data_IF_423248605231
#
_entry.id   IF_423248605231
#
_cell.length_a   1.000
_cell.length_b   1.000
_cell.length_c   1.000
_cell.angle_alpha   90.00
_cell.angle_beta   90.00
_cell.angle_gamma   90.00
#
_symmetry.space_group_name_H-M   'P 1'
#
loop_
_entity.id
_entity.type
_entity.pdbx_description
1 polymer ?
#
# COMPACT_ATOMS: atom_id res chain seq x y z
N UNK A 1 29.51 -14.79 -9.98
CA UNK A 1 28.23 -15.21 -10.06
C UNK A 1 27.94 -13.92 -10.99
N UNK A 2 27.03 -14.32 -11.92
CA UNK A 2 26.73 -12.90 -12.71
C UNK A 2 25.38 -12.29 -11.89
N UNK A 3 26.04 -11.02 -11.70
CA UNK A 3 25.29 -9.74 -10.83
C UNK A 3 23.64 -9.87 -11.13
N UNK A 4 22.70 -10.07 -10.00
CA UNK A 4 21.25 -9.92 -9.82
C UNK A 4 21.16 -8.62 -11.30
N UNK A 5 20.20 -8.62 -11.65
CA UNK A 5 19.66 -7.65 -12.68
C UNK A 5 18.31 -6.86 -11.21
N UNK A 6 17.97 -7.74 -10.54
CA UNK A 6 16.99 -7.25 -9.61
C UNK A 6 17.73 -6.96 -8.50
N UNK A 7 17.25 -5.73 -7.75
CA UNK A 7 17.72 -5.09 -6.84
C UNK A 7 17.07 -5.09 -5.62
N UNK A 8 17.48 -4.68 -4.33
CA UNK A 8 16.69 -4.90 -2.98
C UNK A 8 16.76 -2.99 -3.05
N UNK A 9 15.31 -2.58 -2.22
CA UNK A 9 15.08 -1.06 -1.95
C UNK A 9 16.28 0.03 -2.06
N UNK A 10 17.25 0.03 -0.68
CA UNK A 10 18.08 0.59 -0.27
C UNK A 10 18.90 1.01 -1.85
N UNK A 11 19.55 -0.11 -2.73
CA UNK A 11 19.99 0.08 -3.76
C UNK A 11 19.30 0.67 -4.80
N UNK A 12 17.97 0.29 -5.08
CA UNK A 12 17.20 1.28 -6.12
C UNK A 12 16.74 2.75 -5.73
N UNK A 13 16.68 2.78 -4.38
CA UNK A 13 16.94 4.39 -3.50
C UNK A 13 18.28 5.07 -4.20
N UNK A 14 19.48 4.60 -4.00
CA UNK A 14 20.29 5.00 -4.30
C UNK A 14 20.77 4.93 -5.95
N UNK A 15 20.43 4.28 -6.48
CA UNK A 15 20.45 4.67 -8.16
C UNK A 15 19.44 5.89 -8.65
N UNK A 16 18.70 5.97 -7.56
CA UNK A 16 17.23 6.86 -8.22
C UNK A 16 17.98 8.20 -7.27
N UNK A 17 18.32 8.44 -6.42
CA UNK A 17 19.54 9.21 -6.01
C UNK A 17 20.54 10.05 -6.32
N UNK A 18 21.31 9.06 -7.35
CA UNK A 18 22.58 9.30 -8.10
C UNK A 18 22.39 9.87 -9.21
N UNK A 19 20.55 10.23 -9.63
CA UNK A 19 19.72 10.36 -10.99
C UNK A 19 19.77 9.33 -11.99
N UNK A 20 20.35 7.85 -11.42
CA UNK A 20 20.11 6.75 -12.42
C UNK A 20 18.81 6.97 -13.15
N UNK A 21 18.47 5.80 -13.84
CA UNK A 21 16.80 4.62 -14.59
C UNK A 21 16.86 3.49 -14.31
N UNK A 22 15.85 3.45 -13.19
CA UNK A 22 15.57 1.80 -13.07
C UNK A 22 14.61 1.07 -14.07
N UNK A 23 14.43 0.15 -14.31
CA UNK A 23 13.39 -0.82 -14.53
C UNK A 23 12.35 -1.10 -13.78
N UNK A 24 11.09 -0.33 -13.54
CA UNK A 24 10.19 -0.75 -12.10
C UNK A 24 9.31 -1.67 -12.71
N UNK A 25 8.58 -2.68 -12.92
CA UNK A 25 8.03 -3.64 -12.60
C UNK A 25 6.97 -3.92 -11.81
N UNK A 26 5.34 -3.66 -11.87
CA UNK A 26 4.24 -3.93 -11.36
C UNK A 26 3.97 -5.99 -11.20
N UNK A 27 2.62 -5.76 -10.43
CA UNK A 27 2.29 -6.99 -10.07
C UNK A 27 1.59 -7.70 -11.72
N UNK A 28 2.22 -8.97 -11.41
CA UNK A 28 1.37 -9.85 -12.67
C UNK A 28 -0.03 -9.81 -12.72
N UNK A 29 -1.34 -9.75 -11.49
CA UNK A 29 -2.35 -9.76 -11.62
C UNK A 29 -2.78 -8.27 -11.56
N UNK A 30 -1.64 -7.03 -12.03
CA UNK A 30 -2.20 -5.85 -12.13
C UNK A 30 -2.05 -5.29 -13.78
N UNK A 31 -0.96 -4.93 -14.25
CA UNK A 31 -0.51 -4.17 -15.46
C UNK A 31 -0.31 -5.38 -16.09
N UNK A 32 1.26 -6.24 -15.29
CA UNK A 32 2.01 -7.01 -15.26
C UNK A 32 3.21 -6.17 -16.69
N UNK A 33 3.51 -4.92 -16.36
CA UNK A 33 4.23 -4.32 -17.03
C UNK A 33 5.54 -4.12 -16.45
N UNK A 34 6.49 -3.46 -17.39
CA UNK A 34 7.71 -1.99 -16.89
C UNK A 34 7.78 -0.80 -17.66
N UNK A 35 7.89 0.04 -16.50
CA UNK A 35 8.58 1.20 -17.15
C UNK A 35 9.95 1.91 -16.89
N UNK A 36 10.72 2.59 -17.47
CA UNK A 36 11.72 3.13 -17.35
C UNK A 36 11.18 4.44 -16.03
N UNK A 37 12.16 4.70 -14.65
CA UNK A 37 11.41 5.61 -13.95
C UNK A 37 13.12 5.42 -13.57
N UNK A 38 12.90 7.24 -13.25
CA UNK A 38 14.11 7.96 -12.55
C UNK A 38 13.67 9.17 -12.24
N UNK A 39 13.95 9.99 -10.93
CA UNK A 39 13.86 10.92 -10.58
C UNK A 39 13.61 12.45 -11.41
N UNK A 40 12.71 12.81 -12.05
CA UNK A 40 12.49 13.84 -12.54
C UNK A 40 13.34 15.25 -12.97
N UNK A 41 13.96 15.53 -11.58
CA UNK A 41 14.80 16.74 -10.94
C UNK A 41 16.23 16.52 -12.04
N UNK A 42 16.33 14.89 -12.50
CA UNK A 42 17.43 14.40 -12.65
C UNK A 42 17.50 14.18 -14.17
N UNK A 43 16.18 14.59 -14.60
CA UNK A 43 16.26 14.06 -16.38
C UNK A 43 16.81 14.70 -16.80
N UNK A 44 17.96 14.35 -18.07
CA UNK A 44 18.50 14.72 -19.23
C UNK A 44 18.27 14.11 -20.64
N UNK A 45 18.38 15.11 -21.77
CA UNK A 45 17.77 14.69 -23.03
C UNK A 45 17.93 13.34 -23.30
N UNK A 46 19.23 12.71 -23.40
CA UNK A 46 20.19 11.80 -23.33
C UNK A 46 18.82 10.64 -22.85
N UNK A 47 18.40 10.65 -21.41
CA UNK A 47 17.40 10.08 -20.46
C UNK A 47 16.14 9.97 -21.35
N UNK A 48 15.60 10.91 -21.87
CA UNK A 48 14.63 11.18 -22.54
C UNK A 48 14.83 10.43 -24.06
N UNK A 49 15.56 10.71 -24.29
CA UNK A 49 15.89 9.83 -25.86
C UNK A 49 15.94 8.50 -25.32
N UNK A 50 16.58 7.65 -24.45
CA UNK A 50 16.49 6.42 -23.71
C UNK A 50 14.93 5.67 -23.76
N UNK A 51 14.10 6.75 -23.05
CA UNK A 51 13.11 6.45 -22.72
C UNK A 51 12.08 6.11 -24.20
N UNK A 52 11.96 7.23 -25.24
CA UNK A 52 11.28 7.43 -26.42
C UNK A 52 11.86 5.96 -27.17
N UNK A 53 12.96 5.90 -27.63
CA UNK A 53 13.74 5.05 -28.61
C UNK A 53 13.74 3.06 -28.00
N UNK A 54 13.99 3.32 -26.81
CA UNK A 54 14.25 1.93 -26.25
C UNK A 54 12.10 1.64 -25.69
N UNK A 55 12.31 2.36 -24.70
CA UNK A 55 10.84 2.22 -24.10
C UNK A 55 9.43 2.66 -24.99
N UNK A 56 9.53 3.71 -25.94
CA UNK A 56 8.42 3.71 -27.14
C UNK A 56 7.20 4.07 -26.75
N UNK A 57 7.14 4.38 -25.23
CA UNK A 57 5.68 4.34 -24.53
C UNK A 57 5.29 5.76 -24.45
N UNK A 58 4.96 6.29 -23.51
CA UNK A 58 4.97 7.68 -23.72
C UNK A 58 5.52 8.27 -22.13
N UNK A 59 6.31 9.43 -22.85
CA UNK A 59 6.83 10.16 -21.47
C UNK A 59 5.61 10.82 -20.18
N UNK A 60 5.59 10.41 -19.42
CA UNK A 60 5.09 10.61 -18.36
C UNK A 60 5.38 11.32 -16.97
N UNK A 61 5.53 12.14 -16.47
CA UNK A 61 5.72 13.30 -15.57
C UNK A 61 4.68 13.25 -14.23
N UNK A 62 4.89 11.77 -13.55
CA UNK A 62 4.46 11.10 -12.41
C UNK A 62 4.60 12.37 -11.18
N UNK A 63 3.55 13.17 -10.51
CA UNK A 63 4.03 14.30 -9.54
C UNK A 63 3.20 13.97 -7.91
N UNK A 64 3.18 14.64 -6.75
CA UNK A 64 2.46 14.48 -6.00
C UNK A 64 1.17 15.96 -6.20
N UNK A 65 -0.12 15.69 -5.60
CA UNK A 65 -1.19 16.38 -5.30
C UNK A 65 -1.23 18.17 -5.83
N UNK A 66 0.01 18.14 -4.20
CA UNK A 66 0.14 19.18 -3.75
C UNK A 66 1.25 20.53 -5.25
N UNK A 67 2.34 19.24 -5.30
CA UNK A 67 2.83 19.93 -6.66
C UNK A 67 2.17 20.44 -7.89
N UNK A 68 1.19 19.47 -8.44
CA UNK A 68 0.21 20.09 -9.45
C UNK A 68 -0.88 20.66 -8.87
N UNK A 69 -1.14 21.12 -7.62
CA UNK A 69 -2.02 21.88 -7.75
C UNK A 69 -1.32 23.65 -7.43
N UNK A 70 -0.08 23.34 -6.63
CA UNK A 70 0.46 24.40 -6.85
C UNK A 70 1.07 25.06 -8.02
N UNK A 71 1.59 24.26 -8.91
CA UNK A 71 1.63 24.53 -10.41
C UNK A 71 0.44 24.91 -11.27
N UNK A 72 -0.74 24.71 -11.18
CA UNK A 72 -2.00 25.14 -11.34
C UNK A 72 -2.48 24.26 -12.67
N UNK A 73 -1.91 23.15 -12.42
CA UNK A 73 -1.99 22.17 -13.42
C UNK A 73 -3.28 21.24 -13.75
N UNK A 74 -4.47 21.10 -14.08
CA UNK A 74 -5.76 20.87 -13.97
C UNK A 74 -5.75 19.80 -14.73
N UNK A 75 -6.73 18.61 -13.86
CA UNK A 75 -7.09 17.37 -14.45
C UNK A 75 -7.79 17.19 -15.53
N UNK A 76 -6.94 16.54 -16.95
CA UNK A 76 -7.54 16.31 -18.18
C UNK A 76 -8.92 15.88 -18.24
N UNK A 77 -9.77 15.59 -17.91
CA UNK A 77 -10.74 15.31 -17.57
C UNK A 77 -11.76 15.24 -16.17
N UNK A 78 -12.88 15.91 -16.50
CA UNK A 78 -13.95 15.92 -14.89
C UNK A 78 -14.51 14.61 -14.21
N UNK A 79 -14.38 13.62 -15.05
CA UNK A 79 -15.20 12.38 -14.67
C UNK A 79 -13.86 11.00 -15.71
N UNK A 80 -12.76 11.21 -14.62
CA UNK A 80 -11.83 9.89 -15.32
C UNK A 80 -12.89 8.48 -15.43
N UNK A 81 -12.70 8.00 -16.86
CA UNK A 81 -13.02 6.42 -16.87
C UNK A 81 -11.71 5.29 -17.36
N UNK A 82 -10.70 5.55 -17.13
CA UNK A 82 -10.09 5.01 -17.31
C UNK A 82 -10.30 3.63 -16.47
N UNK A 83 -10.01 2.32 -17.25
CA UNK A 83 -9.74 1.24 -16.80
C UNK A 83 -9.10 0.99 -15.06
N UNK A 84 -8.05 1.62 -15.18
CA UNK A 84 -7.21 1.67 -13.55
C UNK A 84 -6.94 2.87 -13.56
N UNK A 85 -7.70 3.97 -13.84
CA UNK A 85 -8.01 5.13 -12.93
C UNK A 85 -6.77 5.71 -13.10
N UNK A 86 -6.08 5.62 -13.96
CA UNK A 86 -4.69 6.66 -13.48
C UNK A 86 -5.06 8.02 -14.19
N UNK A 87 -4.70 8.89 -13.48
CA UNK A 87 -4.90 10.34 -12.99
C UNK A 87 -4.30 11.29 -13.98
N UNK A 88 -4.48 11.49 -15.27
CA UNK A 88 -3.69 12.25 -16.62
C UNK A 88 -4.03 13.74 -15.82
N UNK A 89 -3.42 14.25 -15.92
CA UNK A 89 -3.57 16.03 -16.26
C UNK A 89 -3.90 16.37 -17.24
N UNK A 90 -3.71 17.65 -17.65
CA UNK A 90 -3.49 18.68 -19.12
C UNK A 90 -2.09 18.32 -19.11
N UNK A 91 -2.27 18.24 -20.65
CA UNK A 91 -0.25 18.22 -20.75
C UNK A 91 0.56 19.59 -20.96
N UNK A 92 1.90 19.40 -20.70
CA UNK A 92 2.75 20.87 -20.96
C UNK A 92 4.15 21.07 -21.55
N UNK A 93 4.11 22.36 -21.95
CA UNK A 93 5.15 22.31 -22.48
C UNK A 93 5.96 23.30 -21.77
N UNK A 94 7.15 23.64 -21.83
CA UNK A 94 7.66 24.88 -20.77
C UNK A 94 7.81 25.77 -21.39
N UNK A 95 7.48 27.03 -21.62
CA UNK A 95 7.52 28.27 -22.62
C UNK A 95 8.75 29.04 -22.95
N UNK A 96 9.17 28.68 -21.78
CA UNK A 96 10.93 29.54 -21.97
C UNK A 96 12.00 27.87 -21.99
N UNK A 97 13.28 28.43 -22.94
CA UNK A 97 14.39 27.57 -23.23
C UNK A 97 13.51 26.43 -24.08
N UNK A 98 12.74 26.12 -24.73
CA UNK A 98 12.04 25.25 -25.48
C UNK A 98 11.59 25.74 -26.45
N UNK A 99 12.12 24.80 -27.80
CA UNK A 99 11.11 25.45 -28.75
C UNK A 99 9.36 25.22 -29.20
N UNK A 100 9.19 23.82 -30.01
CA UNK A 100 8.23 23.10 -30.13
C UNK A 100 7.78 22.35 -29.00
N UNK A 101 8.26 21.73 -28.30
CA UNK A 101 8.06 20.97 -26.73
C UNK A 101 8.44 19.38 -27.58
N UNK A 102 8.47 19.23 -28.53
CA UNK A 102 8.58 17.61 -28.63
C UNK A 102 9.72 16.98 -28.79
N UNK A 103 11.04 17.45 -28.91
CA UNK A 103 12.40 17.48 -28.98
C UNK A 103 12.76 16.89 -27.37
N UNK A 104 13.66 15.88 -27.10
CA UNK A 104 13.95 14.98 -26.27
C UNK A 104 15.01 16.48 -25.66
N UNK A 105 15.32 17.79 -25.61
CA UNK A 105 15.75 18.59 -24.96
C UNK A 105 13.98 19.71 -24.19
N UNK A 106 13.86 19.37 -25.02
CA UNK A 106 12.81 20.38 -24.67
C UNK A 106 11.63 19.63 -23.81
N UNK A 107 11.27 18.33 -23.86
CA UNK A 107 10.59 17.26 -23.02
C UNK A 107 11.58 17.44 -22.08
N UNK A 108 13.02 17.32 -21.76
CA UNK A 108 13.76 17.05 -20.60
C UNK A 108 13.61 18.96 -19.76
N UNK A 109 13.61 19.69 -20.45
CA UNK A 109 13.67 21.04 -20.19
C UNK A 109 12.11 21.63 -19.36
N UNK A 110 11.22 20.92 -20.38
CA UNK A 110 9.71 20.83 -19.28
C UNK A 110 9.39 20.11 -17.76
N UNK A 111 10.57 19.04 -17.75
CA UNK A 111 10.32 18.33 -16.55
C UNK A 111 10.94 18.75 -15.81
N UNK A 112 12.26 19.28 -16.08
CA UNK A 112 13.38 19.79 -14.74
C UNK A 112 12.56 21.81 -14.54
N UNK A 113 11.80 22.62 -15.54
CA UNK A 113 11.31 23.29 -15.17
C UNK A 113 10.12 23.27 -14.00
N UNK A 114 9.10 22.07 -14.24
CA UNK A 114 8.44 21.50 -13.08
C UNK A 114 8.67 21.64 -11.98
N UNK A 115 9.81 20.69 -12.07
CA UNK A 115 10.65 20.59 -10.64
C UNK A 115 11.46 21.28 -9.95
N UNK A 116 11.29 22.65 -10.24
CA UNK A 116 11.73 23.85 -9.39
C UNK A 116 10.54 24.22 -8.82
N UNK A 117 11.32 24.59 -7.32
CA UNK A 117 10.52 25.52 -6.01
C UNK A 117 9.63 26.45 -6.45
N UNK A 118 10.46 27.27 -7.52
CA UNK A 118 9.34 28.61 -8.22
C UNK A 118 8.48 27.95 -9.14
N UNK A 119 8.17 26.79 -9.64
CA UNK A 119 7.67 26.14 -10.44
C UNK A 119 6.17 27.18 -10.63
N UNK A 120 5.53 27.60 -11.77
CA UNK A 120 3.80 28.24 -11.93
C UNK A 120 3.06 27.88 -12.96
N UNK A 121 2.00 27.83 -12.85
CA UNK A 121 1.33 28.20 -14.49
C UNK A 121 1.73 28.68 -15.35
N UNK A 122 2.18 29.98 -15.28
CA UNK A 122 3.01 30.99 -16.54
C UNK A 122 3.88 30.66 -16.54
N UNK A 123 4.98 29.19 -16.59
CA UNK A 123 5.89 29.27 -16.67
C UNK A 123 5.48 27.87 -17.92
N UNK A 124 4.60 27.42 -18.25
CA UNK A 124 4.15 26.49 -18.91
C UNK A 124 2.64 26.67 -20.10
N UNK A 125 3.12 26.16 -21.45
CA UNK A 125 1.83 26.03 -22.56
C UNK A 125 1.05 24.82 -22.06
N UNK A 126 -0.37 25.33 -22.19
CA UNK A 126 -1.31 24.34 -22.38
C UNK A 126 -1.91 23.89 -23.34
N UNK A 127 -2.46 22.60 -23.87
CA UNK A 127 -1.75 21.82 -23.96
C UNK A 127 0.15 21.55 -24.42
N UNK A 128 0.46 20.74 -24.10
CA UNK A 128 2.13 20.06 -24.60
C UNK A 128 2.43 18.72 -25.21
N UNK A 129 3.39 18.72 -25.17
CA UNK A 129 4.23 16.87 -24.88
C UNK A 129 4.51 15.97 -23.59
N UNK A 130 4.54 16.88 -22.92
CA UNK A 130 4.71 16.30 -21.16
C UNK A 130 3.74 15.96 -20.66
N UNK A 131 2.76 14.95 -20.36
CA UNK A 131 1.68 14.40 -19.56
C UNK A 131 1.92 14.01 -18.03
N UNK A 132 1.87 15.32 -17.05
CA UNK A 132 1.90 14.88 -15.86
C UNK A 132 0.80 13.87 -15.24
N UNK A 133 1.37 13.36 -14.19
CA UNK A 133 -0.02 12.10 -13.27
C UNK A 133 0.46 12.68 -12.10
N UNK A 134 -1.21 12.29 -11.83
CA UNK A 134 -1.45 12.58 -10.52
C UNK A 134 -1.45 11.48 -9.35
N UNK A 135 -0.12 11.31 -8.87
CA UNK A 135 -0.18 10.21 -7.62
C UNK A 135 -1.19 10.32 -6.39
N UNK A 136 -1.50 9.29 -6.21
CA UNK A 136 -2.60 9.15 -5.18
C UNK A 136 -1.31 10.09 -3.93
N UNK A 137 -2.48 10.48 -2.75
CA UNK A 137 -2.12 10.18 -1.56
C UNK A 137 -1.53 9.49 -1.04
N UNK A 138 -0.71 8.98 -0.35
CA UNK A 138 -0.27 7.63 0.50
C UNK A 138 0.98 6.65 -0.18
N UNK A 139 1.09 6.63 -1.76
CA UNK A 139 1.78 6.57 -3.14
C UNK A 139 1.68 4.87 -3.62
N UNK A 140 2.56 4.33 -3.12
CA UNK A 140 2.14 2.85 -3.69
C UNK A 140 1.75 1.84 -2.45
N UNK A 141 1.21 2.28 -0.83
CA UNK A 141 0.78 2.19 -0.19
C UNK A 141 -0.57 2.23 -0.66
N UNK A 142 -1.38 3.48 -1.14
CA UNK A 142 -2.96 3.17 -1.40
C UNK A 142 -3.28 2.73 -3.03
N UNK A 143 -2.09 2.88 -3.88
CA UNK A 143 -2.40 2.56 -5.45
C UNK A 143 -1.09 1.87 -5.74
N UNK A 144 -0.82 0.58 -6.28
CA UNK A 144 0.46 0.01 -6.61
C UNK A 144 0.57 0.15 -7.89
N UNK A 145 0.80 0.86 -8.54
CA UNK A 145 1.08 1.58 -9.59
C UNK A 145 2.46 2.28 -9.80
N UNK A 146 2.93 2.29 -10.92
CA UNK A 146 4.24 2.96 -11.97
C UNK A 146 4.34 4.32 -11.18
N UNK A 147 3.13 4.86 -11.06
CA UNK A 147 3.03 6.54 -10.59
C UNK A 147 3.41 6.96 -9.70
N UNK A 148 2.73 6.35 -8.88
CA UNK A 148 3.13 5.86 -7.58
C UNK A 148 4.43 5.47 -6.99
N UNK A 149 4.86 4.64 -7.51
CA UNK A 149 6.45 4.47 -7.28
C UNK A 149 7.34 5.39 -7.72
N UNK A 150 7.57 5.93 -9.09
CA UNK A 150 7.90 7.06 -9.17
C UNK A 150 8.04 8.08 -8.38
N UNK A 151 6.78 8.71 -7.99
CA UNK A 151 6.97 9.71 -7.12
C UNK A 151 7.64 9.40 -5.84
N UNK A 152 6.94 8.43 -5.24
CA UNK A 152 8.04 7.48 -3.74
C UNK A 152 9.18 7.25 -3.60
N UNK A 153 9.97 6.38 -4.85
CA UNK A 153 11.41 6.08 -5.24
C UNK A 153 11.92 7.61 -4.78
N UNK A 154 11.54 8.71 -6.08
CA UNK A 154 12.01 10.12 -6.04
C UNK A 154 11.90 10.99 -4.43
N UNK A 155 11.38 10.70 -3.63
CA UNK A 155 11.01 11.29 -2.23
C UNK A 155 11.59 10.80 -1.58
N UNK A 156 12.07 9.47 -1.48
CA UNK A 156 12.67 8.14 -0.87
C UNK A 156 14.18 8.73 -1.03
N UNK A 157 14.77 8.66 -2.08
CA UNK A 157 16.03 9.56 -2.68
C UNK A 157 16.29 10.58 -2.59
N UNK A 158 15.18 11.38 -1.10
CA UNK A 158 15.73 12.73 -0.92
C UNK A 158 15.56 14.07 -1.93
N UNK A 159 15.01 13.79 -3.22
CA UNK A 159 14.67 14.35 -4.40
C UNK A 159 12.99 14.93 -4.67
N UNK A 160 12.90 16.35 -5.39
CA UNK A 160 11.62 16.95 -5.35
C UNK A 160 11.06 15.38 -5.69
N UNK A 161 9.35 15.40 -5.42
CA UNK A 161 8.57 14.18 -5.40
C UNK A 161 7.90 14.27 -6.12
N UNK A 162 8.90 13.86 -7.74
CA UNK A 162 8.34 13.74 -9.10
C UNK A 162 8.92 12.65 -9.75
N UNK A 163 8.60 12.17 -10.71
CA UNK A 163 9.10 11.54 -11.32
C UNK A 163 8.52 11.31 -12.51
N UNK A 164 10.05 10.94 -13.55
CA UNK A 164 9.85 10.39 -15.19
C UNK A 164 9.09 9.27 -15.37
N UNK A 165 8.31 8.82 -15.98
CA UNK A 165 8.61 7.50 -16.51
C UNK A 165 7.72 6.99 -18.11
N UNK A 166 8.18 6.24 -18.43
CA UNK A 166 7.92 5.48 -19.33
C UNK A 166 7.73 4.30 -20.22
N UNK A 167 6.57 3.84 -20.87
CA UNK A 167 6.49 1.90 -20.49
C UNK A 167 7.24 1.97 -21.57
N UNK A 168 7.53 0.22 -21.57
CA UNK A 168 8.01 -0.47 -22.31
C UNK A 168 7.40 -1.55 -23.15
N UNK A 169 7.77 -0.93 -24.51
CA UNK A 169 6.83 -2.27 -25.86
C UNK A 169 8.15 -2.68 -26.28
N UNK A 170 7.95 -4.35 -26.95
CA UNK A 170 8.78 -4.28 -27.85
C UNK A 170 8.63 -3.69 -28.92
N UNK A 171 9.50 -4.52 -30.41
CA UNK A 171 9.59 -3.79 -31.41
C UNK A 171 8.66 -4.12 -32.18
N UNK A 172 7.76 -4.94 -31.73
CA UNK A 172 6.41 -5.54 -32.60
C UNK A 172 5.28 -4.31 -31.69
N UNK A 173 5.64 -3.57 -30.67
CA UNK A 173 4.41 -3.01 -30.30
C UNK A 173 3.54 -3.51 -29.33
N UNK A 174 3.93 -4.59 -29.13
CA UNK A 174 2.73 -5.33 -27.80
C UNK A 174 4.11 -4.82 -26.01
N UNK A 175 3.02 -5.11 -25.34
CA UNK A 175 3.66 -4.28 -23.84
C UNK A 175 5.07 -6.00 -23.92
N UNK A 176 6.47 -5.18 -23.43
CA UNK A 176 7.20 -6.12 -22.68
C UNK A 176 6.89 -6.36 -21.62
N UNK A 177 7.43 -7.86 -21.32
CA UNK A 177 6.86 -8.74 -20.00
C UNK A 177 8.16 -9.08 -19.59
N UNK A 178 8.47 -9.43 -18.57
CA UNK A 178 9.43 -10.13 -17.57
C UNK A 178 10.44 -10.54 -18.23
N UNK A 179 10.43 -11.33 -19.22
CA UNK A 179 11.64 -12.04 -19.74
C UNK A 179 12.39 -11.03 -20.84
N UNK A 180 11.94 -10.01 -21.58
CA UNK A 180 11.80 -9.13 -21.99
C UNK A 180 12.39 -8.01 -21.46
N UNK A 181 11.97 -7.45 -20.20
CA UNK A 181 12.49 -6.34 -19.30
C UNK A 181 14.15 -6.66 -18.87
N UNK A 182 14.47 -8.49 -18.56
CA UNK A 182 15.46 -8.72 -18.07
C UNK A 182 16.42 -8.80 -19.06
N UNK A 183 16.20 -8.81 -20.12
CA UNK A 183 17.31 -8.97 -21.76
C UNK A 183 17.70 -7.48 -21.92
N UNK A 184 16.60 -6.67 -21.80
CA UNK A 184 16.93 -5.31 -22.02
C UNK A 184 17.36 -5.11 -20.99
N UNK A 185 17.49 -5.01 -19.97
CA UNK A 185 18.05 -4.12 -18.44
C UNK A 185 19.84 -4.89 -18.84
N UNK A 186 19.82 -6.07 -19.12
CA UNK A 186 21.07 -6.48 -19.08
C UNK A 186 21.80 -5.87 -20.43
N UNK A 187 21.05 -5.42 -21.14
CA UNK A 187 21.86 -4.58 -22.61
C UNK A 187 21.68 -3.46 -21.91
N UNK A 188 21.32 -2.80 -21.61
CA UNK A 188 21.39 -1.56 -21.15
C UNK A 188 22.16 -0.97 -19.67
N UNK A 189 22.45 -2.17 -19.24
CA UNK A 189 23.52 -1.94 -17.63
C UNK A 189 22.61 -1.30 -16.84
N UNK A 190 21.03 -1.72 -16.87
CA UNK A 190 20.11 -1.00 -15.69
C UNK A 190 19.87 -2.41 -14.68
N UNK A 191 19.15 -2.00 -13.72
CA UNK A 191 18.64 -2.67 -12.72
C UNK A 191 17.03 -3.02 -12.60
N UNK A 192 16.41 -3.26 -12.34
CA UNK A 192 15.00 -3.94 -12.04
C UNK A 192 14.95 -3.77 -10.78
N UNK A 193 13.20 -3.22 -10.51
CA UNK A 193 13.06 -3.03 -9.35
C UNK A 193 11.46 -3.26 -8.88
N UNK A 194 10.79 -3.94 -8.34
CA UNK A 194 9.20 -4.38 -7.82
C UNK A 194 8.88 -3.40 -7.60
N UNK A 195 7.30 -2.84 -7.50
CA UNK A 195 6.26 -2.46 -6.82
C UNK A 195 6.20 -3.13 -6.10
N UNK A 196 5.89 -4.42 -5.96
CA UNK A 196 5.83 -4.93 -4.24
C UNK A 196 7.09 -4.93 -3.58
N UNK A 197 8.52 -5.06 -3.46
CA UNK A 197 9.66 -4.38 -2.70
C UNK A 197 9.20 -3.12 -2.38
N UNK A 198 8.76 -2.04 -3.37
CA UNK A 198 8.77 -0.69 -2.93
C UNK A 198 7.55 -0.44 -1.20
N UNK A 199 6.74 -1.59 -2.11
CA UNK A 199 5.73 -1.31 -0.84
C UNK A 199 6.23 -1.79 0.68
N UNK A 200 6.31 -3.18 0.74
CA UNK A 200 7.38 -3.89 1.72
C UNK A 200 8.15 -3.37 2.25
N UNK A 201 9.33 -2.37 1.77
CA UNK A 201 9.80 -1.43 2.34
C UNK A 201 9.71 -0.45 3.14
N UNK A 202 8.88 0.63 2.70
CA UNK A 202 7.94 1.51 2.94
C UNK A 202 6.87 1.04 4.13
N UNK A 203 6.38 -0.33 4.59
CA UNK A 203 5.85 -0.84 5.25
C UNK A 203 6.73 -1.17 6.44
N UNK A 204 7.89 -1.59 6.40
CA UNK A 204 9.10 -1.53 7.20
C UNK A 204 9.58 -0.56 7.86
N UNK A 205 9.45 0.21 6.74
CA UNK A 205 10.71 2.04 7.60
C UNK A 205 10.25 3.19 7.96
N UNK A 206 8.62 3.26 7.47
CA UNK A 206 7.47 4.65 7.24
C UNK A 206 6.95 4.11 8.76
N UNK A 207 6.91 4.92 9.47
CA UNK A 207 5.55 5.37 10.50
C UNK A 207 4.70 5.91 9.62
N UNK A 208 3.65 4.31 9.57
CA UNK A 208 2.54 4.89 8.96
C UNK A 208 1.17 5.35 9.56
N UNK A 209 1.43 5.17 10.75
CA UNK A 209 0.00 5.62 12.02
C UNK A 209 0.62 6.48 13.25
N UNK A 210 -0.22 7.45 13.78
CA UNK A 210 -0.33 8.16 14.43
C UNK A 210 -0.96 8.39 15.63
N UNK A 211 -0.52 8.32 17.41
CA UNK A 211 -1.56 8.23 18.39
C UNK A 211 -2.49 9.73 18.23
N UNK A 212 -3.45 9.84 18.06
CA UNK A 212 -4.57 11.27 18.14
C UNK A 212 -4.83 11.45 19.86
N UNK A 213 -5.15 10.37 20.01
CA UNK A 213 -6.18 10.69 21.50
C UNK A 213 -5.91 9.75 22.39
N UNK A 214 -6.03 9.39 23.73
CA UNK A 214 -6.31 8.68 24.30
C UNK A 214 -7.88 8.89 25.67
N UNK A 215 -8.38 8.17 26.24
CA UNK A 215 -9.06 7.95 27.27
C UNK A 215 -9.42 7.26 28.39
N UNK A 216 -9.79 7.09 29.29
CA UNK A 216 -10.48 5.98 30.30
C UNK A 216 -11.86 5.04 29.89
N UNK A 217 -11.91 3.87 29.21
CA UNK A 217 -12.84 2.95 28.68
C UNK A 217 -13.86 1.98 29.94
N UNK A 218 -14.42 2.59 30.46
CA UNK A 218 -14.98 1.04 31.50
C UNK A 218 -16.01 0.47 30.26
N UNK A 219 -15.52 -1.01 30.60
CA UNK A 219 -16.24 -2.26 29.97
C UNK A 219 -17.05 -2.73 30.48
N UNK A 220 -18.23 -3.35 30.28
CA UNK A 220 -18.38 -4.99 30.83
C UNK A 220 -17.22 -5.59 31.51
N UNK A 221 -16.09 -6.05 30.89
CA UNK A 221 -15.14 -6.92 31.25
C UNK A 221 -14.08 -6.15 32.53
N UNK A 222 -14.13 -4.98 32.49
CA UNK A 222 -13.25 -4.10 33.24
C UNK A 222 -12.64 -3.03 32.74
N UNK A 223 -12.05 -1.65 33.36
CA UNK A 223 -11.25 -0.59 32.80
C UNK A 223 -10.09 -0.88 31.66
N UNK A 224 -10.84 -0.36 30.45
CA UNK A 224 -9.33 -0.46 29.67
C UNK A 224 -9.01 1.00 29.64
N UNK A 225 -7.76 1.49 28.91
CA UNK A 225 -7.70 2.79 28.44
C UNK A 225 -7.30 2.20 26.72
N UNK A 226 -8.69 3.49 26.21
CA UNK A 226 -8.68 3.21 25.22
C UNK A 226 -7.59 4.40 24.41
N UNK A 227 -6.65 4.17 23.46
CA UNK A 227 -6.16 4.91 22.49
C UNK A 227 -6.27 4.68 20.83
N UNK A 228 -6.97 6.47 20.46
CA UNK A 228 -7.21 6.31 19.22
C UNK A 228 -5.67 6.56 17.87
N UNK A 229 -5.25 5.69 17.08
CA UNK A 229 -4.80 6.29 16.41
C UNK A 229 -5.18 5.92 14.61
N UNK A 230 -4.63 7.02 14.19
CA UNK A 230 -4.99 7.65 12.70
C UNK A 230 -3.85 7.48 11.79
N UNK A 231 -4.36 6.93 10.71
CA UNK A 231 -3.83 5.75 9.56
C UNK A 231 -2.94 7.54 8.61
N UNK A 232 -1.91 7.45 8.68
CA UNK A 232 -0.91 8.54 7.15
C UNK A 232 -1.61 8.89 6.21
N UNK A 233 -2.27 7.17 5.70
CA UNK A 233 -2.23 6.99 4.52
C UNK A 233 -3.71 6.94 3.71
N UNK A 234 -4.74 7.12 4.29
CA UNK A 234 -5.93 7.13 4.14
C UNK A 234 -7.28 7.76 5.17
N UNK A 235 -6.55 8.06 6.47
CA UNK A 235 -7.36 8.84 7.34
C UNK A 235 -8.35 8.01 8.22
N UNK A 236 -8.05 6.34 7.99
CA UNK A 236 -8.72 5.61 8.83
C UNK A 236 -8.18 5.74 10.74
N UNK A 237 -9.23 5.67 11.16
CA UNK A 237 -8.66 5.31 12.53
C UNK A 237 -8.98 3.75 13.26
N UNK A 238 -7.71 3.56 14.14
CA UNK A 238 -7.59 2.45 14.54
C UNK A 238 -7.78 2.65 16.03
N UNK A 239 -8.04 1.34 16.96
CA UNK A 239 -8.08 1.54 18.82
C UNK A 239 -7.08 0.13 19.46
N UNK A 240 -6.50 1.13 20.22
CA UNK A 240 -5.83 -0.46 21.60
C UNK A 240 -6.71 -0.15 22.38
N UNK A 241 -6.97 -1.19 22.95
CA UNK A 241 -7.56 -1.44 24.19
C UNK A 241 -6.81 -1.55 25.10
N UNK A 242 -6.13 -1.11 25.65
CA UNK A 242 -4.89 -1.14 26.91
C UNK A 242 -5.53 -1.42 28.31
N UNK A 243 -5.08 -2.95 29.04
CA UNK A 243 -5.38 -3.29 30.71
C UNK A 243 -3.75 -3.04 30.54
N UNK A 244 -3.47 -2.45 32.17
CA UNK A 244 -2.60 -2.35 32.97
C UNK A 244 -1.34 -1.87 32.49
N UNK A 245 -0.39 -1.81 33.09
CA UNK A 245 1.11 -1.12 32.74
C UNK A 245 1.41 -2.19 31.59
N UNK A 246 2.06 -1.61 30.58
CA UNK A 246 2.69 -2.36 29.74
C UNK A 246 4.69 -2.25 29.39
N UNK A 247 5.22 -2.89 30.06
CA UNK A 247 6.62 -2.85 30.21
C UNK A 247 7.29 -4.02 29.16
N UNK A 248 8.56 -3.28 28.74
CA UNK A 248 8.49 -3.58 27.23
C UNK A 248 9.29 -5.64 27.63
N UNK A 249 10.14 -5.12 28.04
CA UNK A 249 10.69 -7.03 28.42
C UNK A 249 9.82 -8.03 28.57
N UNK A 250 8.80 -7.86 29.61
CA UNK A 250 7.34 -8.78 29.81
C UNK A 250 6.64 -9.37 28.59
N UNK A 251 6.32 -10.26 28.64
CA UNK A 251 5.44 -10.93 27.80
C UNK A 251 4.32 -10.15 27.75
N UNK A 252 3.45 -9.90 27.26
CA UNK A 252 2.18 -8.96 26.98
C UNK A 252 0.96 -9.96 26.57
N UNK A 253 0.38 -10.04 26.95
CA UNK A 253 -1.10 -11.02 26.13
C UNK A 253 -2.02 -9.82 24.89
N UNK A 254 -1.41 -10.31 23.61
CA UNK A 254 -1.97 -9.54 22.87
C UNK A 254 -3.20 -10.13 21.84
N UNK A 255 -4.04 -8.88 21.41
CA UNK A 255 -5.12 -9.73 20.63
C UNK A 255 -4.98 -8.42 19.52
N UNK A 256 -4.92 -9.25 17.88
CA UNK A 256 -5.00 -8.00 16.83
C UNK A 256 -6.62 -8.62 16.34
N UNK A 257 -7.67 -8.02 16.56
CA UNK A 257 -8.59 -8.05 15.88
C UNK A 257 -9.11 -7.17 14.69
N UNK A 258 -9.60 -7.60 13.78
CA UNK A 258 -9.94 -6.94 12.03
C UNK A 258 -11.69 -6.71 12.87
N UNK A 259 -11.96 -5.33 12.89
CA UNK A 259 -13.33 -5.15 12.80
C UNK A 259 -14.74 -6.02 11.65
N UNK A 260 -14.73 -6.68 12.23
CA UNK A 260 -16.65 -7.28 12.03
C UNK A 260 -17.88 -6.60 12.68
N UNK A 261 -18.12 -5.40 12.08
CA UNK A 261 -19.22 -4.44 12.31
C UNK A 261 -20.55 -5.91 12.53
N UNK A 262 -21.35 -6.90 11.90
CA UNK A 262 -22.01 -7.38 12.21
C UNK A 262 -22.06 -8.81 13.24
N UNK A 263 -20.42 -8.83 13.55
CA UNK A 263 -20.70 -10.20 14.63
C UNK A 263 -20.38 -9.45 15.68
N UNK A 264 -19.26 -8.19 15.65
CA UNK A 264 -19.10 -7.22 17.01
C UNK A 264 -19.88 -7.04 17.68
N UNK A 265 -20.73 -5.56 16.66
CA UNK A 265 -21.75 -4.98 17.09
C UNK A 265 -23.55 -5.75 17.47
N UNK A 266 -23.70 -6.37 16.15
CA UNK A 266 -25.01 -6.47 15.61
C UNK A 266 -25.11 -8.20 16.30
N UNK A 267 -24.18 -8.96 16.97
CA UNK A 267 -24.43 -10.03 17.43
C UNK A 267 -24.65 -11.25 16.11
N UNK A 268 -24.38 -10.87 14.79
CA UNK A 268 -24.32 -12.12 13.89
C UNK A 268 -24.22 -13.60 13.87
N UNK A 269 -24.68 -14.19 13.92
CA UNK A 269 -24.24 -15.53 14.33
C UNK A 269 -23.76 -16.37 12.97
N UNK A 270 -23.67 -15.31 11.53
CA UNK A 270 -22.82 -16.21 10.56
C UNK A 270 -21.23 -15.70 10.56
N UNK A 271 -20.55 -15.90 11.75
CA UNK A 271 -19.34 -15.63 12.44
C UNK A 271 -18.50 -16.16 13.50
N UNK A 272 -17.41 -16.26 13.88
CA UNK A 272 -17.41 -16.49 15.33
C UNK A 272 -16.56 -14.56 15.83
N UNK A 273 -16.76 -13.54 14.78
CA UNK A 273 -15.64 -12.54 15.11
C UNK A 273 -15.92 -11.53 17.13
N UNK A 274 -17.52 -11.40 16.94
CA UNK A 274 -17.96 -10.89 18.27
C UNK A 274 -17.35 -11.57 19.30
N UNK A 275 -17.82 -13.24 19.40
CA UNK A 275 -17.58 -13.93 20.50
C UNK A 275 -16.18 -14.28 20.62
N UNK A 276 -15.15 -13.95 19.43
CA UNK A 276 -13.45 -13.94 19.67
C UNK A 276 -13.27 -12.57 20.65
N UNK A 277 -13.77 -11.78 20.33
CA UNK A 277 -13.76 -10.48 20.91
C UNK A 277 -13.57 -10.36 21.92
N UNK A 278 -15.16 -10.60 22.18
CA UNK A 278 -15.37 -11.19 24.04
C UNK A 278 -14.31 -11.63 25.13
N UNK A 279 -13.85 -12.80 23.95
CA UNK A 279 -13.35 -13.90 24.52
C UNK A 279 -11.77 -13.19 24.62
N UNK A 280 -11.31 -12.27 24.05
CA UNK A 280 -9.86 -11.74 23.83
C UNK A 280 -10.24 -10.76 25.25
N UNK A 281 -10.93 -10.07 25.50
CA UNK A 281 -11.37 -9.03 26.52
C UNK A 281 -11.40 -9.55 27.91
N UNK A 282 -12.03 -10.43 27.97
CA UNK A 282 -12.23 -11.33 28.77
C UNK A 282 -10.44 -11.93 29.45
N UNK A 283 -10.30 -12.69 28.75
CA UNK A 283 -8.78 -13.41 28.82
C UNK A 283 -7.83 -12.10 29.21
N UNK A 284 -8.29 -10.63 28.56
CA UNK A 284 -6.96 -10.01 29.21
C UNK A 284 -7.28 -8.88 30.73
N UNK A 285 -8.74 -8.70 30.86
CA UNK A 285 -9.36 -8.35 31.93
C UNK A 285 -8.81 -9.37 33.17
N UNK A 286 -8.65 -11.30 32.80
CA UNK A 286 -8.67 -12.21 33.99
C UNK A 286 -6.70 -12.25 34.06
N UNK A 287 -5.93 -11.57 33.02
CA UNK A 287 -4.93 -11.51 33.50
C UNK A 287 -4.08 -9.83 33.68
N UNK A 288 -5.05 -8.90 34.08
CA UNK A 288 -5.45 -7.33 34.55
C UNK A 288 -4.06 -6.69 33.65
N UNK A 289 -3.59 -7.36 32.63
CA UNK A 289 -2.89 -6.47 31.90
C UNK A 289 -2.80 -7.42 30.43
N UNK A 290 -2.79 -6.49 29.13
CA UNK A 290 -2.77 -6.81 27.92
C UNK A 290 -3.55 -6.01 26.86
N UNK A 291 -3.54 -6.10 25.85
CA UNK A 291 -3.57 -5.51 24.85
C UNK A 291 -4.60 -5.59 23.40
N UNK A 292 -5.27 -5.37 23.52
CA UNK A 292 -6.65 -5.42 22.42
C UNK A 292 -6.42 -4.49 21.09
N UNK A 293 -5.93 -4.87 20.07
CA UNK A 293 -5.65 -3.89 18.61
C UNK A 293 -7.20 -4.41 18.28
N UNK A 294 -7.76 -3.14 17.58
CA UNK A 294 -9.15 -3.01 16.76
C UNK A 294 -9.08 -2.39 15.75
N UNK A 295 -8.48 -3.22 14.60
CA UNK A 295 -8.36 -2.75 13.30
C UNK A 295 -9.60 -2.57 12.56
N UNK A 296 -10.15 -1.60 11.38
CA UNK A 296 -10.87 -0.67 11.03
C UNK A 296 -10.60 -1.71 9.68
N UNK A 297 -10.54 -2.68 9.39
CA UNK A 297 -10.59 -3.19 8.23
C UNK A 297 -11.82 -4.06 7.81
N UNK A 298 -13.08 -3.76 7.59
CA UNK A 298 -14.03 -4.68 7.41
C UNK A 298 -14.02 -5.63 6.71
N UNK A 299 -14.57 -6.78 6.69
CA UNK A 299 -14.83 -7.34 5.23
C UNK A 299 -13.57 -8.30 4.64
N UNK A 300 -12.59 -8.56 5.85
CA UNK A 300 -11.10 -8.78 5.05
C UNK A 300 -10.38 -7.57 4.35
N UNK A 301 -10.87 -6.34 4.62
CA UNK A 301 -10.07 -4.80 3.92
C UNK A 301 -11.12 -4.48 2.72
N UNK A 302 -12.52 -5.86 2.28
CA UNK A 302 -12.97 -4.98 1.22
C UNK A 302 -14.30 -3.40 1.61
N UNK A 303 -14.11 -3.92 2.53
CA UNK A 303 -15.10 -2.79 3.37
C UNK A 303 -16.58 -3.37 3.42
N UNK A 304 -17.72 -2.79 4.28
CA UNK A 304 -18.90 -3.22 4.73
C UNK A 304 -19.73 -3.13 3.30
N UNK A 305 -19.94 -2.54 2.27
CA UNK A 305 -20.75 -2.39 1.38
C UNK A 305 -20.59 -3.90 0.42
N UNK A 306 -19.54 -4.01 -0.23
CA UNK A 306 -18.61 -5.26 0.01
C UNK A 306 -18.72 -6.74 0.35
N UNK A 307 -18.77 -6.61 1.97
CA UNK A 307 -19.04 -7.74 2.98
C UNK A 307 -20.04 -7.99 2.44
N UNK A 308 -21.31 -6.82 2.33
CA UNK A 308 -22.66 -7.59 2.53
C UNK A 308 -23.15 -8.33 1.25
N UNK A 309 -22.82 -7.71 0.17
CA UNK A 309 -22.74 -7.95 -1.26
C UNK A 309 -22.46 -9.39 -1.22
N UNK A 310 -20.96 -9.79 -0.79
CA UNK A 310 -20.59 -11.16 -0.04
C UNK A 310 -21.48 -12.42 0.50
N UNK A 311 -22.04 -11.52 1.59
CA UNK A 311 -23.04 -12.47 2.27
C UNK A 311 -24.41 -12.66 1.17
N UNK A 312 -24.72 -12.13 0.25
CA UNK A 312 -26.09 -11.78 -0.58
C UNK A 312 -25.37 -13.29 -1.94
N UNK A 313 -24.28 -13.38 -1.93
CA UNK A 313 -23.33 -14.05 -2.77
C UNK A 313 -23.75 -15.58 -2.08
N UNK A 314 -23.20 -15.29 -0.95
CA UNK A 314 -23.26 -16.97 0.07
C UNK A 314 -24.58 -17.26 0.52
N UNK A 315 -25.55 -16.76 0.51
CA UNK A 315 -26.67 -16.96 0.65
C UNK A 315 -27.55 -17.85 -1.04
N UNK A 316 -26.64 -17.92 -1.58
CA UNK A 316 -26.51 -18.47 -3.01
C UNK A 316 -25.96 -19.70 -3.03
N UNK A 317 -24.94 -19.93 -2.02
CA UNK A 317 -24.02 -21.21 -2.66
C UNK A 317 -22.29 -20.61 -2.06
N UNK A 318 -22.02 -19.73 -2.89
CA UNK A 318 -20.38 -19.25 -2.66
C UNK A 318 -20.11 -19.27 -1.51
N UNK A 319 -18.87 -19.73 -1.21
CA UNK A 319 -17.97 -19.78 0.22
C UNK A 319 -17.49 -18.29 0.55
N UNK A 320 -17.00 -17.74 1.58
CA UNK A 320 -16.58 -16.47 1.56
C UNK A 320 -15.57 -16.11 0.74
N UNK A 321 -14.45 -17.05 0.14
CA UNK A 321 -13.39 -16.57 -0.85
C UNK A 321 -14.11 -16.61 -1.74
N UNK A 322 -14.76 -17.54 -2.49
CA UNK A 322 -15.24 -17.27 -4.15
C UNK A 322 -15.99 -15.82 -4.17
N UNK A 323 -17.02 -15.88 -3.07
CA UNK A 323 -17.93 -14.39 -2.77
C UNK A 323 -16.62 -13.54 -3.18
N UNK A 324 -15.78 -13.33 -2.50
CA UNK A 324 -15.09 -12.21 -2.57
C UNK A 324 -14.25 -11.97 -4.25
N UNK A 325 -13.93 -13.13 -4.29
CA UNK A 325 -13.09 -13.15 -5.97
C UNK A 325 -14.41 -12.92 -6.90
N UNK A 326 -15.37 -13.17 -6.86
CA UNK A 326 -16.66 -13.27 -7.48
C UNK A 326 -16.98 -11.28 -7.62
N UNK A 327 -16.40 -10.85 -6.98
CA UNK A 327 -16.41 -9.11 -7.08
C UNK A 327 -15.53 -8.44 -6.99
N UNK A 328 -14.61 -9.50 -7.68
CA UNK A 328 -13.21 -8.61 -7.90
C UNK A 328 -12.35 -8.54 -6.61
N UNK A 329 -12.38 -9.09 -5.97
CA UNK A 329 -11.12 -8.83 -5.04
C UNK A 329 -10.44 -10.28 -4.74
N UNK A 330 -9.42 -10.02 -3.90
CA UNK A 330 -8.92 -10.87 -3.90
C UNK A 330 -9.03 -11.72 -2.56
N UNK A 331 -8.34 -12.46 -1.64
CA UNK A 331 -9.24 -13.39 -0.71
C UNK A 331 -9.46 -12.56 0.87
N UNK A 332 -8.07 -12.08 0.67
CA UNK A 332 -7.65 -11.54 1.93
C UNK A 332 -6.94 -9.81 2.15
N UNK A 333 -7.40 -8.92 1.97
CA UNK A 333 -6.33 -7.51 1.99
C UNK A 333 -6.09 -6.71 3.06
N UNK A 334 -6.18 -7.55 3.96
CA UNK A 334 -5.84 -7.23 5.48
C UNK A 334 -4.41 -6.95 5.90
N UNK A 335 -4.07 -5.23 5.94
CA UNK A 335 -2.56 -5.14 6.35
C UNK A 335 -2.71 -5.06 7.90
N UNK A 336 -1.88 -6.10 8.44
CA UNK A 336 -1.29 -6.11 9.84
C UNK A 336 -0.11 -4.77 10.56
N UNK A 337 0.46 -4.66 9.34
CA UNK A 337 1.38 -3.83 9.77
C UNK A 337 1.11 -2.24 10.86
N UNK A 338 0.38 -2.09 10.34
CA UNK A 338 -0.23 -1.26 11.39
C UNK A 338 -0.79 -1.31 13.09
N UNK A 339 -0.86 -2.73 13.14
CA UNK A 339 -1.08 -3.45 14.15
C UNK A 339 0.43 -3.35 14.92
N UNK A 340 1.27 -3.87 14.20
CA UNK A 340 2.45 -4.25 14.55
C UNK A 340 2.83 -2.81 14.97
N UNK A 341 2.98 -1.60 14.26
CA UNK A 341 3.26 -0.18 14.74
C UNK A 341 3.18 0.14 15.66
N UNK A 342 1.19 0.15 16.10
CA UNK A 342 0.65 0.54 17.36
C UNK A 342 1.08 -0.53 18.34
N UNK A 343 1.70 -1.70 18.38
CA UNK A 343 2.38 -2.19 19.62
C UNK A 343 3.30 -1.77 20.17
N UNK A 344 4.10 -1.70 18.84
CA UNK A 344 5.48 -0.83 19.28
C UNK A 344 5.54 0.41 19.60
N UNK A 345 4.74 1.43 19.33
CA UNK A 345 4.13 2.68 19.81
C UNK A 345 3.92 2.13 21.40
N UNK A 346 2.78 1.17 21.63
CA UNK A 346 2.36 1.35 22.95
C UNK A 346 3.24 0.48 24.13
N UNK A 347 4.90 -0.02 23.54
CA UNK A 347 5.83 -0.23 24.19
C UNK A 347 5.75 -1.61 24.45
N UNK A 348 5.00 -2.56 23.23
CA UNK A 348 5.32 -3.61 23.82
C UNK A 348 6.63 -4.20 22.81
N UNK A 349 6.99 -5.56 23.49
CA UNK A 349 8.02 -5.87 23.12
C UNK A 349 8.09 -7.05 22.95
N UNK A 350 7.70 -8.09 23.56
CA UNK A 350 6.92 -9.39 23.88
C UNK A 350 6.05 -9.80 23.96
N UNK A 351 5.16 -10.63 23.26
CA UNK A 351 3.63 -10.95 23.23
C UNK A 351 3.32 -12.35 22.88
N UNK A 352 2.40 -12.75 24.02
CA UNK A 352 1.41 -13.74 23.64
C UNK A 352 0.39 -13.57 22.50
N UNK A 353 0.20 -14.38 21.74
CA UNK A 353 -0.51 -13.25 20.54
C UNK A 353 -1.61 -14.00 20.50
N UNK A 354 -2.97 -13.85 20.60
CA UNK A 354 -3.83 -14.84 20.68
C UNK A 354 -4.97 -14.64 19.11
N UNK A 355 -4.81 -16.19 19.02
CA UNK A 355 -4.49 -15.91 17.52
C UNK A 355 -4.92 -17.40 16.92
N UNK A 356 -5.72 -17.92 16.00
CA UNK A 356 -5.94 -19.27 15.37
C UNK A 356 -5.45 -19.15 13.77
N UNK A 357 -4.89 -17.77 13.33
CA UNK A 357 -4.43 -17.63 11.82
C UNK A 357 -3.25 -17.34 11.92
N UNK A 358 -2.24 -18.20 11.22
CA UNK A 358 -1.04 -17.97 11.19
C UNK A 358 -0.52 -17.04 10.26
N UNK A 359 -1.07 -16.25 9.48
CA UNK A 359 -0.75 -14.97 8.34
C UNK A 359 -0.76 -14.12 9.68
N UNK A 360 -1.41 -13.88 10.68
CA UNK A 360 -1.26 -13.19 11.42
C UNK A 360 -0.01 -13.06 12.52
N UNK A 361 0.77 -13.88 12.75
CA UNK A 361 2.00 -14.09 13.47
C UNK A 361 3.09 -13.79 12.20
N UNK A 362 3.35 -13.72 10.54
CA UNK A 362 3.83 -13.28 9.70
C UNK A 362 3.83 -11.70 9.81
N UNK A 363 2.53 -11.42 9.51
CA UNK A 363 2.02 -9.97 9.56
C UNK A 363 2.29 -8.87 10.86
N UNK A 364 2.71 -9.69 11.48
CA UNK A 364 3.39 -8.78 13.23
C UNK A 364 4.96 -8.88 13.31
N UNK A 365 5.74 -9.61 12.64
CA UNK A 365 6.95 -9.83 12.45
C UNK A 365 7.48 -8.59 12.03
N UNK A 366 8.84 -8.36 13.13
CA UNK A 366 8.94 -6.96 12.69
C UNK A 366 8.65 -6.04 13.62
N UNK A 367 8.98 -4.55 13.35
CA UNK A 367 8.99 -3.38 14.52
C UNK A 367 9.55 -3.63 15.83
N UNK A 368 10.35 -4.63 16.04
CA UNK A 368 11.21 -5.04 17.39
C UNK A 368 10.10 -6.10 18.04
N UNK A 369 8.88 -6.42 17.52
CA UNK A 369 8.34 -7.62 17.92
C UNK A 369 8.82 -8.57 18.14
N UNK A 370 9.11 -8.94 18.97
CA UNK A 370 9.03 -11.11 19.16
C UNK A 370 7.83 -11.42 19.62
N UNK A 371 6.97 -12.74 19.19
CA UNK A 371 5.71 -13.31 20.04
C UNK A 371 6.68 -14.82 20.40
N UNK A 372 6.63 -14.49 21.36
CA UNK A 372 6.34 -15.64 22.52
C UNK A 372 5.94 -17.08 22.62
N UNK A 373 5.22 -16.71 22.27
CA UNK A 373 3.40 -17.81 22.09
C UNK A 373 2.30 -17.54 21.70
N UNK A 374 2.10 -18.53 21.05
CA UNK A 374 0.53 -18.69 20.56
C UNK A 374 -0.72 -19.07 21.64
N UNK A 375 -1.54 -17.98 21.64
CA UNK A 375 -2.59 -18.64 22.53
C UNK A 375 -3.44 -18.62 21.64
N UNK A 376 -4.17 -19.49 21.90
CA UNK A 376 -5.53 -19.95 20.97
C UNK A 376 -6.71 -19.59 21.21
N UNK A 377 -7.82 -18.81 20.51
CA UNK A 377 -9.02 -18.41 20.69
C UNK A 377 -10.33 -19.19 19.88
N UNK A 378 -10.56 -20.55 20.85
CA UNK A 378 -11.39 -21.49 19.93
C UNK A 378 -12.44 -21.42 20.71
N UNK A 379 -13.56 -21.34 19.75
CA UNK A 379 -15.31 -20.85 19.67
C UNK A 379 -15.85 -21.94 19.48
N UNK A 380 -16.89 -22.59 20.06
CA UNK A 380 -17.73 -23.45 19.34
C UNK A 380 -18.28 -23.29 18.15
N UNK A 381 -18.48 -23.77 17.79
CA UNK A 381 -18.78 -23.74 16.39
C UNK A 381 -20.71 -24.10 16.52
N UNK A 382 -21.65 -22.82 15.89
CA UNK A 382 -22.90 -23.07 15.91
C UNK A 382 -23.50 -23.43 14.61
N UNK A 383 -24.99 -23.61 14.26
CA UNK A 383 -25.62 -24.24 13.61
C UNK A 383 -25.52 -23.34 12.27
N UNK A 384 -25.07 -21.77 12.42
CA UNK A 384 -24.99 -20.46 11.44
C UNK A 384 -23.47 -20.32 10.35
N UNK A 385 -22.43 -20.50 11.49
CA UNK A 385 -21.21 -20.33 11.39
C UNK A 385 -20.25 -21.73 11.15
N UNK A 386 -20.90 -22.84 11.41
CA UNK A 386 -20.11 -24.10 11.05
C UNK A 386 -19.29 -24.39 9.62
N UNK A 387 -19.80 -23.97 8.34
CA UNK A 387 -19.55 -23.94 7.48
C UNK A 387 -18.38 -22.71 6.76
N UNK A 388 -18.86 -21.66 7.52
CA UNK A 388 -17.71 -20.54 7.62
C UNK A 388 -16.44 -20.61 8.30
N UNK A 389 -16.38 -21.47 9.32
CA UNK A 389 -15.26 -22.26 10.44
C UNK A 389 -14.73 -23.13 9.54
N UNK A 390 -15.00 -23.85 8.83
CA UNK A 390 -15.10 -25.02 7.78
C UNK A 390 -13.71 -24.92 6.67
N UNK A 391 -14.30 -23.35 6.15
CA UNK A 391 -13.83 -23.13 5.42
C UNK A 391 -12.27 -21.79 5.43
N UNK A 392 -12.83 -21.47 7.19
CA UNK A 392 -11.41 -20.81 7.76
C UNK A 392 -10.14 -21.73 7.67
N UNK A 393 -10.41 -23.17 8.12
CA UNK A 393 -9.56 -24.19 8.36
C UNK A 393 -9.12 -24.63 6.97
N UNK A 394 -10.00 -25.26 6.01
CA UNK A 394 -9.63 -25.89 4.92
C UNK A 394 -9.53 -24.96 4.02
N UNK A 395 -9.39 -23.78 3.30
CA UNK A 395 -9.10 -22.80 2.25
C UNK A 395 -7.80 -21.76 3.21
N UNK A 396 -8.07 -21.71 4.54
CA UNK A 396 -7.43 -20.45 4.65
C UNK A 396 -6.40 -20.87 5.59
N UNK A 397 -6.35 -22.20 5.93
CA UNK A 397 -5.12 -22.27 6.88
C UNK A 397 -5.39 -22.51 8.60
N UNK A 398 -6.64 -21.75 9.15
CA UNK A 398 -6.62 -21.81 10.57
C UNK A 398 -6.36 -22.46 11.26
N UNK A 399 -6.32 -22.55 12.18
CA UNK A 399 -5.48 -23.36 13.46
C UNK A 399 -6.85 -23.25 14.14
N UNK A 400 -7.64 -23.98 14.10
CA UNK A 400 -9.15 -24.30 14.75
C UNK A 400 -9.16 -25.57 15.80
#
# INVERSE_FOLDING_TARGET
MPESVFVEAQEAIEIIRSGGTLIVTDDEDRENEGDFVMAAECVTPEAVNLMVTRGRGLVCLPATAAKLDKVGIPMMVSKNTARLGTAFTVSIDALQNATTGISTYDRAETIRQFCREDASSEMFGMPGHIFPLRAQEGGVLKRSGHTEAAVDLARLAGKTPCGVLCEILKEDGTMARLDTLVELAKELGLKIFTVAKLIEFRRQTERLIAETAQAELPTKFGKFKVHLFESKIDSQHHLALVMGEIKGDEPVLVRVHSECLTGDALFSCRCDCGEQLELAMKKIAEAGRGVLIYLRQEGRGIGLPAKIKAYALQDKGEDTVEANISLGFPPDLRDYGYGAQMLSDLGVRKMMLMTNNPKKLAGLSGHDLEIVERVPLTIEPNEYNKHYLETKSEKMGHLL
#
